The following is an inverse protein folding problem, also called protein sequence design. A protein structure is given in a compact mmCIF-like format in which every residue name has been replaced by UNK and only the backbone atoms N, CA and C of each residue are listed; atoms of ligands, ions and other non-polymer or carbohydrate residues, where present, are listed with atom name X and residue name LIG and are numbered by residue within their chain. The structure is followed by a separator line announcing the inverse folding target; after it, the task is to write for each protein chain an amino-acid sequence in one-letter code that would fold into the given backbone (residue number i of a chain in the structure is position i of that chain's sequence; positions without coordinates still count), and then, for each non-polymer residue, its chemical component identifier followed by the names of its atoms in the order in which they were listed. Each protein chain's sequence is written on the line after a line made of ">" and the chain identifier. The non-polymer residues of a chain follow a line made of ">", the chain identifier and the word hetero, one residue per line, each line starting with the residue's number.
data_IF_787065548708
#
_entry.id   IF_787065548708
#
_cell.length_a   1.000
_cell.length_b   1.000
_cell.length_c   1.000
_cell.angle_alpha   90.00
_cell.angle_beta   90.00
_cell.angle_gamma   90.00
#
_symmetry.space_group_name_H-M   'P 1'
#
loop_
_entity.id
_entity.type
_entity.pdbx_description
1 polymer ?
#
# COMPACT_ATOMS: atom_id res chain seq x y z
N UNK A 1 4.90 4.36 -2.09
CA UNK A 1 3.78 3.47 -1.60
C UNK A 1 3.58 1.79 -1.82
N UNK A 2 3.47 1.35 -0.76
CA UNK A 2 3.19 -0.60 -0.95
C UNK A 2 2.06 -0.99 -0.51
N UNK A 3 1.56 -1.75 -0.57
CA UNK A 3 0.40 -2.29 0.13
C UNK A 3 0.88 -3.77 0.60
N UNK A 4 0.62 -3.96 1.91
CA UNK A 4 0.64 -5.56 3.08
C UNK A 4 -0.95 -5.77 3.32
N UNK A 5 -1.08 -6.96 3.26
CA UNK A 5 -2.29 -7.10 3.98
C UNK A 5 -2.56 -8.40 4.31
N UNK A 6 -3.16 -8.67 5.34
CA UNK A 6 -3.40 -9.46 6.59
C UNK A 6 -4.21 -9.89 6.73
N UNK A 7 -4.08 -11.11 7.40
CA UNK A 7 -4.97 -12.01 8.13
C UNK A 7 -5.07 -12.92 9.63
N UNK A 8 -4.99 -13.85 9.26
CA UNK A 8 -4.40 -14.88 9.88
C UNK A 8 -2.74 -14.75 10.30
N UNK A 9 -2.36 -14.82 8.66
CA UNK A 9 -0.59 -14.32 8.19
C UNK A 9 -0.84 -13.18 7.83
N UNK A 10 0.63 -12.48 7.80
CA UNK A 10 0.98 -10.88 6.94
C UNK A 10 1.58 -11.49 5.31
N UNK A 11 1.36 -10.91 4.62
CA UNK A 11 2.16 -10.45 3.33
C UNK A 11 2.51 -9.27 2.48
N UNK A 12 3.34 -9.43 1.76
CA UNK A 12 3.35 -8.21 0.60
C UNK A 12 3.00 -8.06 -0.36
N UNK A 13 1.95 -7.47 -0.69
CA UNK A 13 1.08 -7.97 -1.71
C UNK A 13 1.65 -6.69 -3.24
N UNK A 14 1.56 -5.75 -2.74
CA UNK A 14 2.66 -4.60 -3.52
C UNK A 14 3.74 -4.02 -3.09
N UNK A 15 5.13 -4.52 -3.48
CA UNK A 15 6.47 -3.94 -2.86
C UNK A 15 6.36 -1.93 -3.47
N UNK A 16 7.22 -1.74 -2.75
CA UNK A 16 7.49 -0.01 -2.68
C UNK A 16 7.39 0.37 -3.92
N UNK A 17 6.45 1.38 -4.56
CA UNK A 17 6.41 2.08 -6.20
C UNK A 17 5.87 3.43 -5.63
N UNK A 18 6.59 4.05 -7.00
CA UNK A 18 6.14 5.41 -7.38
C UNK A 18 4.90 5.38 -8.23
N UNK A 19 4.75 4.18 -9.45
CA UNK A 19 3.46 3.66 -9.73
C UNK A 19 2.34 3.87 -9.16
N UNK A 20 1.31 4.91 -9.12
CA UNK A 20 -0.05 4.56 -8.32
C UNK A 20 -1.01 3.33 -9.24
N UNK A 21 -0.53 3.60 -10.88
CA UNK A 21 -1.84 2.58 -11.50
C UNK A 21 -1.46 1.11 -11.12
N UNK A 22 -0.15 0.54 -11.03
CA UNK A 22 0.07 -0.91 -10.50
C UNK A 22 -0.54 -1.14 -9.39
N UNK A 23 -0.42 0.37 -8.05
CA UNK A 23 -0.86 -0.27 -6.92
C UNK A 23 -2.48 -0.40 -7.16
N UNK A 24 -2.54 0.41 -7.76
CA UNK A 24 -4.19 0.07 -7.92
C UNK A 24 -4.78 -1.09 -8.48
N UNK A 25 -3.74 -1.82 -9.38
CA UNK A 25 -4.13 -3.35 -9.96
C UNK A 25 -3.87 -4.47 -8.73
N UNK A 26 -2.88 -4.04 -8.18
CA UNK A 26 -2.81 -4.78 -6.93
C UNK A 26 -4.15 -4.83 -6.28
N UNK A 27 -4.34 -3.39 -5.64
CA UNK A 27 -5.26 -3.83 -5.08
C UNK A 27 -6.93 -3.68 -4.92
N UNK A 28 -7.14 -3.57 -6.38
CA UNK A 28 -8.31 -4.45 -6.98
C UNK A 28 -8.20 -6.17 -7.08
N UNK A 29 -7.10 -6.74 -6.96
CA UNK A 29 -6.70 -8.05 -7.07
C UNK A 29 -6.54 -8.71 -5.60
N UNK A 30 -7.10 -7.81 -4.45
CA UNK A 30 -6.91 -7.94 -3.26
C UNK A 30 -8.34 -8.92 -3.23
N UNK A 31 -8.59 -10.24 -2.94
CA UNK A 31 -10.08 -10.77 -2.35
C UNK A 31 -9.83 -11.35 -1.26
N UNK A 32 -10.83 -10.53 -0.63
CA UNK A 32 -11.08 -11.11 0.99
C UNK A 32 -11.89 -12.49 1.23
N UNK A 33 -11.41 -13.71 1.13
CA UNK A 33 -12.03 -14.69 1.43
C UNK A 33 -12.93 -14.51 3.43
N UNK A 34 -14.40 -14.53 2.92
CA UNK A 34 -15.06 -14.18 4.39
C UNK A 34 -15.18 -15.86 5.32
N UNK A 35 -14.61 -16.88 4.69
CA UNK A 35 -14.51 -17.95 5.19
C UNK A 35 -13.31 -18.69 6.27
N UNK A 36 -11.88 -18.02 5.77
CA UNK A 36 -10.59 -18.22 6.31
C UNK A 36 -10.98 -17.30 8.09
N UNK A 37 -10.41 -18.18 9.19
CA UNK A 37 -10.37 -18.02 10.30
C UNK A 37 -10.27 -16.70 10.74
N UNK A 38 -11.13 -15.55 10.94
CA UNK A 38 -10.98 -14.51 12.08
C UNK A 38 -9.86 -13.97 12.71
N UNK A 39 -8.78 -14.38 12.13
CA UNK A 39 -7.48 -14.15 12.73
C UNK A 39 -6.66 -13.05 12.22
N UNK A 40 -6.31 -12.60 13.24
CA UNK A 40 -5.80 -11.12 13.09
C UNK A 40 -4.27 -10.79 13.57
N UNK A 41 -3.16 -10.70 12.91
CA UNK A 41 -2.04 -10.69 13.17
C UNK A 41 -0.97 -9.59 12.82
N UNK A 42 -1.78 -8.20 13.65
CA UNK A 42 -1.20 -7.00 13.20
C UNK A 42 0.19 -6.89 13.71
N UNK A 43 0.80 -7.57 14.54
CA UNK A 43 2.27 -7.66 14.74
C UNK A 43 3.16 -8.30 14.04
N UNK A 44 2.90 -9.07 13.36
CA UNK A 44 3.42 -9.94 12.06
C UNK A 44 2.86 -8.70 10.76
N UNK A 45 1.61 -8.26 10.36
CA UNK A 45 1.92 -7.17 9.35
C UNK A 45 3.19 -5.73 9.23
N UNK A 46 2.90 -5.49 10.34
CA UNK A 46 4.03 -4.35 11.13
C UNK A 46 5.11 -4.80 10.51
N UNK A 47 5.71 -5.96 11.04
CA UNK A 47 7.05 -6.44 10.76
C UNK A 47 7.45 -6.78 9.49
N UNK A 48 6.22 -7.33 8.71
CA UNK A 48 6.40 -7.31 6.98
C UNK A 48 6.40 -6.25 6.63
N UNK A 49 5.61 -5.03 6.72
CA UNK A 49 5.66 -3.40 6.21
C UNK A 49 7.01 -3.06 7.02
N UNK A 50 7.70 -3.41 8.14
CA UNK A 50 8.97 -2.54 8.78
C UNK A 50 10.25 -3.42 7.46
N UNK A 51 10.06 -5.02 7.55
CA UNK A 51 11.03 -5.28 6.44
C UNK A 51 11.17 -4.76 5.47
N UNK A 52 10.38 -4.19 4.77
CA UNK A 52 9.67 -3.80 3.42
C UNK A 52 10.73 -2.35 3.26
N UNK A 53 10.58 -1.51 4.87
CA UNK A 53 11.07 -0.22 4.37
C UNK A 53 11.89 -0.04 4.80
N UNK A 54 12.79 -0.96 5.88
CA UNK A 54 14.43 -0.88 6.34
C UNK A 54 15.25 -0.59 4.83
N UNK A 55 14.94 -1.24 3.81
CA UNK A 55 16.05 -1.28 3.06
C UNK A 55 15.64 0.32 2.07
N UNK A 56 14.86 0.92 2.39
CA UNK A 56 14.34 1.65 1.54
C UNK A 56 15.29 3.62 2.05
N UNK A 57 15.59 4.37 0.90
CA UNK A 57 16.10 5.37 0.93
C UNK A 57 15.87 6.94 1.63
N UNK A 58 14.81 6.51 1.47
CA UNK A 58 13.46 7.54 1.82
C UNK A 58 13.85 8.30 2.86
N UNK A 59 13.51 9.20 3.00
CA UNK A 59 14.55 10.69 4.81
C UNK A 59 12.94 10.34 5.35
N UNK A 60 11.80 10.32 5.04
CA UNK A 60 10.32 9.70 5.81
C UNK A 60 10.48 8.61 5.37
N UNK A 61 9.64 7.41 6.53
CA UNK A 61 9.33 6.35 6.22
C UNK A 61 7.88 6.43 7.33
N UNK A 62 6.91 5.73 6.41
CA UNK A 62 5.40 5.91 7.60
C UNK A 62 4.77 4.64 7.31
N UNK A 63 4.30 4.42 8.02
CA UNK A 63 3.12 3.08 7.91
C UNK A 63 1.95 3.60 8.11
N UNK A 64 0.96 3.19 7.37
CA UNK A 64 -0.46 3.47 7.61
C UNK A 64 -1.24 2.12 8.09
N UNK A 65 -1.48 1.61 9.15
CA UNK A 65 -1.99 0.41 9.98
C UNK A 65 -3.29 0.53 9.28
N UNK A 66 -4.42 0.14 8.95
CA UNK A 66 -5.49 -0.19 8.94
C UNK A 66 -6.33 -1.60 8.86
N UNK A 67 -7.40 -1.16 10.82
CA UNK A 67 -8.12 -2.36 10.99
C UNK A 67 -9.09 -2.18 11.83
N UNK A 68 -9.85 -3.15 11.58
CA UNK A 68 -11.38 -2.90 12.30
C UNK A 68 -11.28 -4.66 13.15
N UNK A 69 -10.08 -5.31 13.81
CA UNK A 69 -10.24 -6.04 14.72
C UNK A 69 -9.27 -5.94 15.88
N UNK A 70 -8.85 -7.27 16.66
CA UNK A 70 -8.23 -7.65 17.46
C UNK A 70 -6.84 -8.15 17.00
N UNK A 71 -5.40 -8.12 17.72
CA UNK A 71 -4.48 -8.95 17.21
C UNK A 71 -4.82 -10.09 18.22
N UNK A 72 -5.59 -11.04 17.52
CA UNK A 72 -5.74 -12.68 17.98
C UNK A 72 -5.06 -14.05 17.43
N UNK A 73 -4.25 -13.02 16.55
CA UNK A 73 -2.81 -14.04 16.08
C UNK A 73 -1.71 -13.70 15.63
N UNK A 74 -0.74 -14.27 15.62
CA UNK A 74 0.43 -14.48 15.10
C UNK A 74 1.36 -14.26 16.55
N UNK A 75 2.46 -14.60 15.83
CA UNK A 75 3.59 -14.42 17.29
C UNK A 75 4.40 -13.35 17.35
N UNK A 76 4.38 -12.20 16.69
CA UNK A 76 4.84 -10.95 17.10
C UNK A 76 3.88 -9.84 17.38
N UNK A 77 3.78 -9.47 19.39
CA UNK A 77 3.07 -8.45 19.42
C UNK A 77 3.49 -7.38 19.25
N UNK A 78 1.84 -6.70 18.55
CA UNK A 78 1.85 -5.28 18.05
C UNK A 78 2.93 -4.46 19.08
N UNK A 79 2.91 -4.11 20.15
CA UNK A 79 3.71 -3.48 20.83
C UNK A 79 5.25 -3.14 20.66
N UNK A 80 5.72 -4.94 20.32
CA UNK A 80 7.41 -5.22 20.16
C UNK A 80 7.50 -4.60 18.60
N UNK A 81 6.77 -4.93 17.71
CA UNK A 81 7.22 -4.31 16.80
C UNK A 81 6.69 -2.76 16.09
N UNK A 82 6.06 -1.87 16.86
CA UNK A 82 6.03 -0.89 17.27
C UNK A 82 7.65 -0.08 17.74
N UNK A 83 8.24 -0.76 18.89
CA UNK A 83 9.30 -0.35 19.37
C UNK A 83 10.39 -0.53 18.41
N UNK A 84 10.38 -2.08 17.19
CA UNK A 84 11.12 -1.96 16.57
C UNK A 84 10.78 -1.31 14.97
N UNK A 85 10.04 -0.84 15.07
CA UNK A 85 9.30 0.54 14.01
C UNK A 85 10.06 1.81 14.65
N UNK A 86 9.80 1.82 15.78
CA UNK A 86 10.57 3.64 16.76
C UNK A 86 12.14 3.45 16.01
N UNK A 87 12.76 2.18 16.65
CA UNK A 87 14.25 2.13 16.65
C UNK A 87 14.62 2.29 15.12
N UNK A 88 14.08 2.41 13.68
CA UNK A 88 14.33 2.52 12.50
C UNK A 88 13.97 3.95 11.89
N UNK A 89 13.29 4.27 12.61
CA UNK A 89 12.74 5.69 12.56
C UNK A 89 11.81 5.73 11.47
N UNK A 90 10.63 4.72 11.80
CA UNK A 90 9.49 4.42 11.16
C UNK A 90 8.32 4.59 11.62
N UNK A 91 7.29 5.91 11.21
CA UNK A 91 6.15 6.45 12.08
C UNK A 91 5.28 5.10 11.64
N UNK A 92 3.93 4.88 12.64
CA UNK A 92 3.39 3.92 12.43
C UNK A 92 2.11 5.08 12.89
N UNK A 93 1.34 5.47 11.95
CA UNK A 93 -0.34 5.94 11.85
C UNK A 93 -1.42 4.75 11.71
N UNK A 94 -2.25 4.36 12.99
CA UNK A 94 -3.05 3.26 13.11
C UNK A 94 -4.24 3.90 13.02
N UNK A 95 -5.25 3.36 11.87
CA UNK A 95 -6.28 3.70 11.79
C UNK A 95 -7.39 2.62 11.99
N UNK A 96 -8.14 3.02 13.17
CA UNK A 96 -9.78 2.18 13.62
C UNK A 96 -10.56 2.17 12.52
N UNK A 97 -11.15 1.18 12.01
CA UNK A 97 -12.08 0.99 11.27
C UNK A 97 -13.50 0.40 12.11
N UNK A 98 -14.91 1.20 12.10
CA UNK A 98 -15.59 0.64 12.94
C UNK A 98 -16.19 1.13 13.96
N UNK A 99 -17.74 1.35 14.53
CA UNK A 99 -18.02 1.64 15.47
C UNK A 99 -17.79 0.92 16.73
N UNK A 100 -17.25 1.74 18.22
CA UNK A 100 -16.97 1.15 19.06
C UNK A 100 -17.90 0.67 20.12
N UNK A 101 -18.10 -0.63 20.35
CA UNK A 101 -19.25 -1.48 20.83
C UNK A 101 -20.34 -2.85 20.14
N UNK A 102 -20.21 -2.82 18.51
CA UNK A 102 -21.24 -3.52 18.14
C UNK A 102 -20.81 -4.28 16.94
N UNK A 103 -20.34 -5.09 17.42
CA UNK A 103 -19.57 -6.54 16.80
C UNK A 103 -19.90 -7.84 17.41
N UNK A 104 -21.46 -8.71 17.50
CA UNK A 104 -21.54 -9.63 17.95
C UNK A 104 -21.26 -10.64 16.58
N UNK A 105 -20.39 -11.36 17.10
CA UNK A 105 -19.95 -12.86 16.05
C UNK A 105 -20.23 -14.01 16.79
N UNK A 106 -21.19 -14.91 15.60
CA UNK A 106 -21.47 -16.14 16.13
C UNK A 106 -20.09 -17.42 16.37
N UNK A 107 -20.06 -17.66 17.29
CA UNK A 107 -18.50 -18.63 17.56
C UNK A 107 -19.60 -19.72 17.55
N UNK A 108 -18.98 -21.15 17.09
CA UNK A 108 -19.32 -21.85 17.48
C UNK A 108 -18.60 -22.28 18.45
N UNK A 109 -19.33 -23.21 19.80
CA UNK A 109 -18.70 -23.59 21.23
C UNK A 109 -19.29 -25.37 21.65
N UNK A 110 -18.33 -26.05 21.56
CA UNK A 110 -18.69 -27.00 21.78
C UNK A 110 -18.97 -27.34 23.15
N UNK A 111 -20.34 -27.37 23.18
CA UNK A 111 -21.17 -27.60 24.50
C UNK A 111 -21.28 -28.86 25.29
N UNK A 112 -20.70 -29.25 26.50
CA UNK A 112 -20.94 -30.51 26.88
C UNK A 112 -21.89 -31.06 27.08
N UNK A 113 -23.07 -30.17 26.99
CA UNK A 113 -24.13 -31.36 27.52
C UNK A 113 -25.46 -30.89 26.06
N UNK A 114 -25.01 -29.86 25.37
CA UNK A 114 -25.78 -29.36 23.86
C UNK A 114 -25.15 -29.75 22.51
N UNK A 115 -23.52 -30.09 22.70
CA UNK A 115 -23.10 -30.17 21.10
C UNK A 115 -22.64 -29.04 20.96
N UNK A 116 -22.43 -29.17 19.55
CA UNK A 116 -22.17 -27.66 19.05
C UNK A 116 -23.11 -26.41 18.49
N UNK A 117 -22.83 -25.37 19.60
CA UNK A 117 -23.99 -24.25 19.53
C UNK A 117 -22.93 -22.84 18.99
N UNK A 118 -23.88 -22.15 18.28
CA UNK A 118 -23.08 -20.91 17.58
C UNK A 118 -24.13 -19.71 19.07
N UNK A 119 -23.36 -19.25 19.63
CA UNK A 119 -23.41 -17.91 20.76
C UNK A 119 -22.66 -17.21 19.99
N UNK A 120 -23.59 -15.55 20.19
CA UNK A 120 -22.98 -13.96 19.95
C UNK A 120 -22.00 -13.99 21.12
N UNK A 121 -21.11 -13.66 20.43
CA UNK A 121 -19.32 -12.91 21.24
C UNK A 121 -18.93 -11.95 20.70
N UNK A 122 -19.25 -11.08 21.62
CA UNK A 122 -18.58 -9.19 21.64
C UNK A 122 -16.79 -9.46 20.96
N UNK A 123 -16.95 -8.90 20.37
CA UNK A 123 -15.55 -8.80 19.61
C UNK A 123 -15.32 -7.09 19.35
N UNK A 124 -14.87 -6.64 20.56
CA UNK A 124 -14.46 -5.12 20.33
C UNK A 124 -13.21 -4.71 20.23
N UNK A 125 -12.75 -4.01 18.96
CA UNK A 125 -11.62 -3.75 18.59
C UNK A 125 -10.89 -3.09 19.64
N UNK A 126 -9.32 -3.04 19.97
CA UNK A 126 -8.70 -2.48 21.52
C UNK A 126 -7.78 -1.28 20.86
N UNK A 127 -8.64 -0.39 20.89
CA UNK A 127 -8.69 1.16 20.48
C UNK A 127 -6.79 1.67 21.60
N UNK A 128 -6.89 1.06 22.61
CA UNK A 128 -5.76 1.05 23.87
C UNK A 128 -4.62 0.59 23.32
N UNK A 129 -4.79 -0.88 22.61
CA UNK A 129 -3.31 -1.35 21.45
C UNK A 129 -3.02 -0.58 20.61
N UNK A 130 -3.78 0.02 19.39
CA UNK A 130 -3.89 0.69 18.40
C UNK A 130 -2.87 2.68 18.98
N UNK A 131 -3.68 2.76 20.00
CA UNK A 131 -2.90 4.26 20.50
C UNK A 131 -1.43 3.88 21.01
N UNK A 132 -1.17 2.67 21.73
CA UNK A 132 -0.06 2.34 22.23
C UNK A 132 0.74 1.92 20.86
N UNK A 133 0.32 1.60 19.79
CA UNK A 133 1.58 0.95 19.17
C UNK A 133 1.96 2.41 18.05
N UNK A 134 0.78 3.40 17.72
CA UNK A 134 1.07 4.35 17.58
C UNK A 134 1.80 5.78 18.23
N UNK A 135 1.76 5.42 19.53
CA UNK A 135 2.34 6.84 20.66
C UNK A 135 4.07 6.70 20.30
N UNK A 136 4.35 4.70 20.67
CA UNK A 136 5.57 4.39 20.66
C UNK A 136 6.07 4.54 19.48
N UNK A 137 5.58 4.43 18.11
CA UNK A 137 6.14 4.42 16.81
C UNK A 137 6.37 6.24 16.69
N UNK A 138 6.07 7.04 17.34
CA UNK A 138 6.15 8.27 17.10
C UNK A 138 4.77 8.88 15.85
N UNK A 139 3.77 8.44 15.63
CA UNK A 139 2.55 8.82 14.85
C UNK A 139 1.29 9.29 15.52
N UNK A 140 0.27 8.61 15.25
CA UNK A 140 -0.92 9.20 15.61
C UNK A 140 -2.32 7.82 15.44
N UNK A 141 -2.98 7.72 16.53
CA UNK A 141 -4.55 7.12 16.09
C UNK A 141 -5.64 7.83 15.64
N UNK A 142 -5.65 6.88 14.88
CA UNK A 142 -7.46 7.73 14.54
C UNK A 142 -8.40 6.26 14.28
N UNK A 143 -9.86 7.19 14.66
CA UNK A 143 -10.72 5.70 14.13
C UNK A 143 -11.61 6.20 13.50
N UNK A 144 -11.59 5.76 12.65
CA UNK A 144 -12.71 6.20 11.21
C UNK A 144 -13.97 5.70 11.05
N UNK A 145 -15.41 6.01 11.08
CA UNK A 145 -16.64 5.68 10.93
C UNK A 145 -17.15 5.43 9.62
N UNK A 146 -16.33 6.57 8.89
CA UNK A 146 -17.32 6.69 7.32
C UNK A 146 -15.68 6.77 6.42
N UNK A 147 -16.33 6.65 5.39
CA UNK A 147 -15.51 7.25 4.72
C UNK A 147 -14.93 8.55 4.19
N UNK A 148 -15.72 9.59 4.59
CA UNK A 148 -15.35 11.25 4.32
C UNK A 148 -14.61 11.39 5.67
N UNK A 149 -15.00 10.33 6.89
CA UNK A 149 -13.66 10.27 7.84
C UNK A 149 -11.89 9.82 7.36
N UNK A 150 -12.46 9.00 6.78
CA UNK A 150 -11.14 8.29 6.47
C UNK A 150 -9.99 9.40 5.42
N UNK A 151 -10.98 10.04 4.61
CA UNK A 151 -10.28 11.38 3.48
C UNK A 151 -9.70 12.04 3.98
N UNK A 152 -10.39 12.44 5.35
CA UNK A 152 -9.68 13.88 6.02
C UNK A 152 -8.48 13.28 6.95
N UNK A 153 -8.46 12.09 7.61
CA UNK A 153 -7.36 11.27 8.20
C UNK A 153 -6.12 11.26 7.33
N UNK A 154 -6.16 11.05 5.93
CA UNK A 154 -6.10 10.72 4.88
C UNK A 154 -5.07 12.26 4.72
N UNK A 155 -5.63 13.66 4.43
CA UNK A 155 -5.49 14.84 4.35
C UNK A 155 -4.10 14.86 5.38
N UNK A 156 -4.86 14.79 6.53
CA UNK A 156 -4.06 15.09 7.59
C UNK A 156 -2.72 14.52 7.64
N UNK A 157 -2.09 13.08 7.66
CA UNK A 157 -1.50 12.55 7.71
C UNK A 157 -0.66 12.89 5.94
N UNK A 158 -1.19 13.62 4.93
CA UNK A 158 -0.16 14.05 4.09
C UNK A 158 -0.05 15.53 4.65
N UNK A 159 -0.76 16.29 5.20
CA UNK A 159 0.17 17.49 5.38
C UNK A 159 1.19 17.48 6.90
N UNK A 160 1.11 16.49 7.91
CA UNK A 160 2.36 15.95 8.63
C UNK A 160 3.43 15.82 8.07
N UNK A 161 3.25 14.82 7.31
CA UNK A 161 4.49 14.15 6.34
C UNK A 161 4.67 14.17 4.88
N UNK A 162 4.33 15.78 4.84
CA UNK A 162 5.22 16.52 3.30
C UNK A 162 6.54 16.01 3.24
N UNK A 163 6.92 14.88 2.31
CA UNK A 163 8.17 15.01 2.00
C UNK A 163 8.23 15.29 0.54
N UNK A 164 9.32 15.98 0.14
CA UNK A 164 9.47 16.09 -1.24
C UNK A 164 9.92 14.59 -2.25
N UNK A 165 9.04 13.83 -2.66
CA UNK A 165 9.29 12.87 -3.82
C UNK A 165 9.69 13.65 -5.20
N UNK A 166 11.10 13.16 -4.98
CA UNK A 166 12.15 13.84 -6.34
C UNK A 166 12.01 12.32 -7.37
N UNK A 167 10.64 12.37 -7.99
CA UNK A 167 10.06 11.15 -9.02
C UNK A 167 10.97 11.75 -10.11
N UNK A 168 12.36 10.76 -10.31
CA UNK A 168 13.14 10.47 -11.70
C UNK A 168 12.10 9.75 -12.35
N UNK A 169 11.15 10.64 -13.19
CA UNK A 169 10.34 10.01 -14.16
C UNK A 169 11.41 9.42 -15.56
N UNK A 170 11.61 8.07 -15.63
CA UNK A 170 12.58 7.47 -16.76
C UNK A 170 11.12 7.80 -17.47
N UNK A 171 11.16 9.01 -18.57
CA UNK A 171 10.33 8.80 -19.42
C UNK A 171 11.30 8.56 -20.88
N UNK A 172 10.74 6.43 -20.93
CA UNK A 172 11.29 6.68 -22.13
C UNK A 172 10.70 7.33 -23.28
N UNK A 173 11.29 7.89 -24.12
CA UNK A 173 11.62 8.68 -25.29
C UNK A 173 11.87 7.35 -26.64
N UNK A 174 10.43 7.14 -27.21
CA UNK A 174 10.51 6.59 -27.86
C UNK A 174 10.99 7.32 -29.10
N UNK A 175 12.07 7.27 -29.79
CA UNK A 175 12.51 7.86 -30.65
C UNK A 175 12.24 7.12 -32.24
N UNK A 176 11.29 7.85 -32.85
CA UNK A 176 10.48 8.17 -34.17
C UNK A 176 11.23 8.91 -34.98
N UNK A 177 12.54 9.31 -34.39
CA UNK A 177 13.05 10.26 -35.49
C UNK A 177 13.95 9.28 -37.21
N UNK A 178 13.86 7.98 -36.08
CA UNK A 178 14.35 6.77 -37.67
C UNK A 178 13.78 7.01 -38.44
N UNK A 179 12.38 6.91 -38.40
CA UNK A 179 11.72 7.17 -39.76
C UNK A 179 11.89 8.19 -40.29
N UNK A 180 11.75 9.62 -39.72
CA UNK A 180 11.91 10.55 -40.67
C UNK A 180 13.12 10.65 -41.33
N UNK A 181 13.89 10.84 -40.79
CA UNK A 181 15.46 10.65 -40.77
C UNK A 181 15.69 9.68 -42.36
N UNK A 182 15.18 8.74 -41.95
CA UNK A 182 15.26 7.66 -43.54
C UNK A 182 14.35 8.12 -44.58
N UNK A 183 13.55 8.67 -44.49
CA UNK A 183 12.32 9.09 -44.95
C UNK A 183 13.01 10.68 -45.62
N UNK A 184 13.87 11.73 -45.26
CA UNK A 184 14.28 12.83 -45.40
C UNK A 184 16.11 11.93 -46.55
N UNK A 185 16.67 10.85 -45.75
CA UNK A 185 17.39 10.70 -46.50
C UNK A 185 17.32 10.22 -48.14
N UNK A 186 16.35 9.46 -48.13
CA UNK A 186 15.50 8.87 -49.36
C UNK A 186 15.17 10.18 -50.27
N UNK A 187 14.21 11.12 -49.95
CA UNK A 187 14.41 12.24 -50.39
C UNK A 187 15.45 13.00 -51.21
N UNK A 188 16.48 12.95 -50.41
CA UNK A 188 17.58 13.73 -50.90
C UNK A 188 18.72 13.11 -52.22
N UNK A 189 18.40 11.58 -51.82
CA UNK A 189 18.97 10.77 -53.05
C UNK A 189 18.07 10.88 -54.44
N UNK A 190 16.76 10.63 -53.70
CA UNK A 190 16.20 11.07 -55.34
C UNK A 190 16.31 12.76 -55.81
N UNK A 191 16.61 13.45 -54.86
CA UNK A 191 17.16 14.83 -55.54
C UNK A 191 18.25 14.67 -56.88
N UNK A 192 19.09 14.64 -55.69
CA UNK A 192 20.53 14.32 -56.42
C UNK A 192 20.17 13.61 -58.02
N UNK A 193 20.00 12.56 -57.69
CA UNK A 193 19.24 11.17 -58.84
C UNK A 193 18.54 12.46 -60.06
N UNK A 194 17.88 12.58 -59.58
CA UNK A 194 16.40 13.84 -60.51
C UNK A 194 17.43 14.58 -61.22
N UNK A 195 18.51 15.58 -60.53
CA UNK A 195 18.80 16.14 -61.03
C UNK A 195 19.98 16.26 -61.96
N UNK A 196 20.75 14.70 -61.85
CA UNK A 196 21.81 14.40 -62.55
C UNK A 196 21.34 13.63 -63.87
N UNK A 197 20.15 13.40 -63.71
CA UNK A 197 19.41 12.26 -64.83
C UNK A 197 18.11 13.51 -65.59
N UNK A 198 17.27 13.79 -65.55
CA UNK A 198 16.05 14.37 -66.28
C UNK A 198 15.87 15.89 -65.93
N UNK A 199 16.29 16.39 -64.75
CA UNK A 199 16.07 17.91 -64.36
C UNK A 199 17.12 18.44 -64.70
N UNK A 200 18.31 18.39 -65.21
CA UNK A 200 19.66 19.01 -65.41
C UNK A 200 19.14 20.58 -66.12
N UNK A 201 18.65 21.57 -65.16
CA UNK A 201 18.70 23.01 -65.37
C UNK A 201 20.12 23.44 -65.62
N UNK A 202 20.39 23.27 -66.85
CA UNK A 202 21.69 24.50 -67.26
C UNK A 202 21.50 25.79 -67.44
N UNK A 203 22.18 26.49 -66.67
CA UNK A 203 22.29 28.06 -67.05
C UNK A 203 22.20 28.59 -68.85
#
# INVERSE_FOLDING_TARGET
>A
IGLAVFGSESFLQCPLTHDHGVLLDFLNRVNFHPEISRSTAIGMSLATAINALRKSQAKSKIIVLLTDGVNNAGEIHPLTAADLAASLDIKIYSIGIGKPGESEVLVTVDDPYFGRRKVPMRIEMDENILQAVSDAASGLYFNAQNTGMLEKIYNEINTLEKSKITTRQYLEYNEQFTFFLLAAAIFLLLEIILNHTRFRKLP
#
